data_IF_478830165238
#
_entry.id   IF_478830165238
#
_cell.length_a   1.000
_cell.length_b   1.000
_cell.length_c   1.000
_cell.angle_alpha   90.00
_cell.angle_beta   90.00
_cell.angle_gamma   90.00
#
_symmetry.space_group_name_H-M   'P 1'
#
loop_
_entity.id
_entity.type
_entity.pdbx_description
1 polymer ?
#
# COMPACT_ATOMS: atom_id res chain seq x y z
N UNK A 1 73.90 -1.97 17.56
CA UNK A 1 72.81 -3.18 17.08
C UNK A 1 71.49 -2.84 18.37
N UNK A 2 69.99 -2.30 17.59
CA UNK A 2 69.14 -2.22 18.31
C UNK A 2 68.13 -2.88 17.88
N UNK A 3 67.43 -3.92 18.16
CA UNK A 3 66.75 -5.12 17.96
C UNK A 3 65.08 -4.33 18.32
N UNK A 4 64.37 -3.89 17.74
CA UNK A 4 62.92 -3.28 18.66
C UNK A 4 61.91 -4.12 17.91
N UNK A 5 61.39 -5.29 18.65
CA UNK A 5 60.43 -5.65 18.62
C UNK A 5 59.63 -5.26 18.63
N UNK A 6 58.45 -5.01 17.64
CA UNK A 6 57.09 -4.51 18.07
C UNK A 6 55.98 -6.00 17.53
N UNK A 7 55.58 -6.55 18.27
CA UNK A 7 54.10 -6.89 18.38
C UNK A 7 53.20 -6.47 18.62
N UNK A 8 52.51 -5.98 17.39
CA UNK A 8 51.25 -5.42 16.97
C UNK A 8 50.26 -6.89 17.81
N UNK A 9 49.56 -6.44 18.54
CA UNK A 9 48.55 -7.06 18.95
C UNK A 9 47.34 -6.83 18.57
N UNK A 10 46.78 -7.51 17.29
CA UNK A 10 45.82 -6.87 16.84
C UNK A 10 44.83 -7.72 17.63
N UNK A 11 43.79 -6.77 18.75
CA UNK A 11 42.59 -7.42 19.39
C UNK A 11 41.22 -7.37 18.62
N UNK A 12 41.35 -8.58 17.67
CA UNK A 12 39.53 -8.82 17.51
C UNK A 12 38.82 -9.12 18.77
N UNK A 13 38.12 -7.55 18.26
CA UNK A 13 36.55 -7.20 18.90
C UNK A 13 35.85 -7.94 18.33
N UNK A 14 35.51 -9.45 18.53
CA UNK A 14 34.40 -10.19 17.89
C UNK A 14 33.10 -9.57 19.00
N UNK A 15 32.46 -8.77 17.59
CA UNK A 15 31.44 -8.20 18.58
C UNK A 15 30.11 -9.56 18.59
N UNK A 16 30.37 -10.74 19.90
CA UNK A 16 29.24 -11.41 20.47
C UNK A 16 27.80 -10.81 20.02
N UNK A 17 27.26 -10.66 19.34
CA UNK A 17 25.65 -10.42 19.17
C UNK A 17 25.27 -11.64 20.19
N UNK A 18 24.67 -11.42 21.10
CA UNK A 18 23.42 -12.65 22.01
C UNK A 18 22.62 -13.18 21.23
N UNK A 19 22.55 -14.53 21.73
CA UNK A 19 21.99 -15.48 20.47
C UNK A 19 20.50 -14.95 20.58
N UNK A 20 19.82 -14.27 21.64
CA UNK A 20 18.66 -13.52 21.88
C UNK A 20 18.68 -12.66 20.81
N UNK A 21 19.21 -11.87 20.12
CA UNK A 21 19.31 -10.73 19.47
C UNK A 21 19.04 -11.68 18.00
N UNK A 22 19.73 -12.66 17.49
CA UNK A 22 20.02 -13.24 16.67
C UNK A 22 18.80 -14.10 16.32
N UNK A 23 18.25 -14.40 17.02
CA UNK A 23 16.73 -15.36 17.24
C UNK A 23 15.58 -14.19 17.18
N UNK A 24 15.52 -13.28 17.42
CA UNK A 24 14.57 -12.36 17.10
C UNK A 24 14.71 -11.60 15.53
N UNK A 25 15.91 -11.20 15.35
CA UNK A 25 16.27 -11.12 13.81
C UNK A 25 15.63 -12.10 13.18
N UNK A 26 16.27 -13.54 13.12
CA UNK A 26 16.07 -14.89 12.36
C UNK A 26 14.48 -14.77 12.37
N UNK A 27 13.34 -14.43 13.42
CA UNK A 27 12.57 -14.92 13.46
C UNK A 27 11.52 -13.26 12.56
N UNK A 28 12.09 -11.81 12.52
CA UNK A 28 11.69 -11.30 12.00
C UNK A 28 11.85 -11.27 10.59
N UNK A 29 12.96 -11.81 10.20
CA UNK A 29 13.04 -12.07 8.11
C UNK A 29 12.18 -13.39 7.92
N UNK A 30 11.78 -14.25 8.85
CA UNK A 30 10.81 -14.93 8.33
C UNK A 30 9.34 -14.91 8.25
N UNK A 31 9.00 -13.61 8.85
CA UNK A 31 7.78 -13.42 9.57
C UNK A 31 7.50 -12.53 7.81
N UNK A 32 6.20 -13.37 7.07
CA UNK A 32 5.49 -12.49 6.91
C UNK A 32 4.68 -11.21 6.67
N UNK A 33 5.74 -10.11 5.41
CA UNK A 33 4.88 -8.84 6.09
C UNK A 33 3.03 -8.94 6.29
N UNK A 34 2.76 -8.65 6.80
CA UNK A 34 1.10 -7.69 7.10
C UNK A 34 0.76 -7.05 5.58
N UNK A 35 -0.59 -7.14 5.36
CA UNK A 35 -1.00 -6.24 4.16
C UNK A 35 -0.73 -4.94 4.01
N UNK A 36 -0.92 -4.36 5.20
CA UNK A 36 -0.31 -2.55 4.95
C UNK A 36 1.24 -2.33 4.69
N UNK A 37 2.09 -3.56 5.50
CA UNK A 37 3.42 -3.86 5.12
C UNK A 37 3.99 -4.04 3.55
N UNK A 38 3.29 -5.01 3.28
CA UNK A 38 3.09 -5.11 2.01
C UNK A 38 2.47 -4.04 0.82
N UNK A 39 1.74 -3.60 1.65
CA UNK A 39 1.25 -2.28 0.39
C UNK A 39 1.98 -1.28 0.64
N UNK A 40 2.50 -0.83 1.82
CA UNK A 40 3.80 0.75 1.91
C UNK A 40 4.64 0.09 1.05
N UNK A 41 5.47 -1.17 1.30
CA UNK A 41 6.56 -1.39 0.07
C UNK A 41 6.21 -0.98 -1.73
N UNK A 42 5.09 -1.30 -1.88
CA UNK A 42 4.99 -1.30 -3.10
C UNK A 42 4.01 0.01 -3.77
N UNK A 43 3.84 0.33 -3.02
CA UNK A 43 3.25 1.91 -2.99
C UNK A 43 4.83 3.16 -3.41
N UNK A 44 5.72 2.46 -3.02
CA UNK A 44 7.23 3.09 -3.17
C UNK A 44 7.61 3.46 -4.45
N UNK A 45 7.50 2.45 -5.60
CA UNK A 45 7.63 1.84 -6.27
C UNK A 45 7.49 3.29 -7.33
N UNK A 46 8.11 3.72 -8.14
CA UNK A 46 8.00 4.91 -9.22
C UNK A 46 6.83 5.10 -9.93
N UNK A 47 6.26 3.59 -10.13
CA UNK A 47 4.85 3.17 -10.86
C UNK A 47 3.73 3.82 -10.64
N UNK A 48 3.05 4.94 -10.72
CA UNK A 48 1.56 4.89 -10.18
C UNK A 48 1.03 3.69 -9.78
N UNK A 49 0.60 3.77 -8.50
CA UNK A 49 -0.22 3.00 -7.41
C UNK A 49 -1.58 3.17 -7.34
N UNK A 50 -2.65 2.42 -7.20
CA UNK A 50 -4.19 3.15 -6.46
C UNK A 50 -4.58 1.70 -5.61
N UNK A 51 -4.80 2.35 -4.51
CA UNK A 51 -5.04 1.84 -3.42
C UNK A 51 -6.56 1.72 -3.09
N UNK A 52 -7.61 0.72 -3.32
CA UNK A 52 -8.89 0.79 -3.48
C UNK A 52 -9.14 0.17 -2.16
N UNK A 53 -9.65 0.66 -0.94
CA UNK A 53 -10.44 0.13 0.47
C UNK A 53 -11.59 -0.24 0.03
N UNK A 54 -11.98 -1.56 0.09
CA UNK A 54 -13.63 -1.57 -0.13
C UNK A 54 -14.15 -3.32 0.72
N UNK A 55 -15.08 -3.45 0.43
CA UNK A 55 -15.82 -4.74 1.15
C UNK A 55 -16.59 -5.42 0.25
N UNK A 56 -16.76 -6.50 0.32
CA UNK A 56 -17.84 -7.03 -0.54
C UNK A 56 -19.67 -7.03 -0.05
N UNK A 57 -19.39 -6.61 1.31
CA UNK A 57 -20.89 -6.65 1.78
C UNK A 57 -21.22 -5.01 1.77
N UNK A 58 -20.40 -3.65 1.36
CA UNK A 58 -19.90 -2.68 1.27
C UNK A 58 -21.38 -2.19 0.23
N UNK A 59 -22.85 -1.68 0.13
CA UNK A 59 -23.67 -1.56 -0.79
C UNK A 59 -22.70 -0.26 -1.78
N UNK A 60 -22.57 0.59 -1.19
CA UNK A 60 -21.55 1.80 -2.41
C UNK A 60 -20.30 0.76 -2.60
N UNK A 61 -19.74 -0.16 -2.37
CA UNK A 61 -18.47 -0.50 -3.02
C UNK A 61 -19.18 -1.43 -4.31
N UNK A 62 -20.20 -2.29 -3.65
CA UNK A 62 -20.91 -3.13 -4.84
C UNK A 62 -21.30 -2.03 -6.22
N UNK A 63 -21.78 -1.03 -6.17
CA UNK A 63 -22.41 -0.11 -6.70
C UNK A 63 -21.12 -0.04 -7.72
N UNK A 64 -20.19 0.71 -7.09
CA UNK A 64 -18.70 1.15 -7.38
C UNK A 64 -18.58 -0.40 -8.94
N UNK A 65 -18.34 -1.63 -8.41
CA UNK A 65 -18.42 -2.65 -9.54
C UNK A 65 -18.87 -3.08 -10.14
N UNK A 66 -20.36 -2.79 -9.71
CA UNK A 66 -21.61 -3.23 -10.95
C UNK A 66 -21.75 -2.20 -12.30
N UNK A 67 -21.27 -1.02 -11.90
CA UNK A 67 -20.87 0.01 -12.87
C UNK A 67 -19.96 -0.32 -14.20
N UNK A 68 -19.49 -1.55 -13.72
CA UNK A 68 -18.16 -1.49 -14.69
C UNK A 68 -16.63 -0.64 -14.86
N UNK A 69 -17.08 0.26 -14.24
CA UNK A 69 -16.37 1.79 -14.09
C UNK A 69 -14.57 0.96 -13.62
N UNK A 70 -14.74 0.19 -12.75
CA UNK A 70 -13.32 -0.39 -12.38
C UNK A 70 -12.66 -1.20 -13.21
N UNK A 71 -13.35 -2.00 -13.78
CA UNK A 71 -12.81 -2.64 -15.00
C UNK A 71 -12.66 -1.94 -16.59
N UNK A 72 -13.38 -0.49 -16.79
CA UNK A 72 -12.69 -0.40 -17.60
C UNK A 72 -11.61 0.92 -17.64
N UNK A 73 -11.09 0.73 -16.10
CA UNK A 73 -9.94 1.83 -15.68
C UNK A 73 -8.80 1.01 -15.49
N UNK A 74 -9.24 -0.25 -15.06
CA UNK A 74 -7.90 -1.09 -15.06
C UNK A 74 -7.56 -1.47 -15.91
N UNK A 75 -8.34 -1.55 -17.47
CA UNK A 75 -7.79 -1.75 -18.50
C UNK A 75 -7.35 -0.64 -19.40
N UNK A 76 -7.84 0.41 -19.19
CA UNK A 76 -7.54 2.09 -20.24
C UNK A 76 -5.90 2.20 -19.08
N UNK A 77 -5.35 1.66 -17.95
CA UNK A 77 -4.67 1.83 -17.60
C UNK A 77 -3.36 0.55 -17.24
N UNK A 78 -2.90 0.32 -18.35
CA UNK A 78 -2.45 -1.23 -17.82
C UNK A 78 -0.92 -0.92 -17.19
N UNK A 79 -0.27 0.46 -17.10
CA UNK A 79 0.92 0.96 -16.35
C UNK A 79 0.48 1.05 -14.97
N UNK A 80 -0.72 1.14 -14.18
CA UNK A 80 -1.06 1.85 -13.36
C UNK A 80 -1.29 0.49 -12.54
N UNK A 81 -0.36 0.18 -10.76
CA UNK A 81 -0.52 -0.41 -10.26
C UNK A 81 -2.00 -0.69 -9.24
N UNK A 82 -2.82 -1.41 -9.14
CA UNK A 82 -4.42 -1.86 -8.63
C UNK A 82 -4.39 -2.32 -7.32
N UNK A 83 -4.07 -1.60 -6.45
CA UNK A 83 -4.65 -2.60 -4.99
C UNK A 83 -5.83 -2.56 -4.56
N UNK A 84 -6.61 -3.96 -4.71
CA UNK A 84 -8.04 -3.77 -4.18
C UNK A 84 -7.72 -4.47 -2.73
N UNK A 85 -8.01 -3.93 -1.60
CA UNK A 85 -7.25 -4.66 -0.40
C UNK A 85 -8.91 -4.33 0.48
N UNK A 86 -9.53 -5.33 0.81
CA UNK A 86 -10.61 -5.92 1.57
C UNK A 86 -10.34 -5.58 2.96
N UNK A 87 -10.99 -4.61 3.44
CA UNK A 87 -11.30 -3.98 4.91
C UNK A 87 -12.51 -4.32 5.43
N UNK A 88 -12.08 -4.14 6.95
CA UNK A 88 -13.60 -4.97 7.96
C UNK A 88 -14.38 -6.25 7.12
N UNK A 89 -13.56 -7.05 6.42
CA UNK A 89 -13.81 -8.42 5.98
C UNK A 89 -13.63 -9.48 6.90
N UNK A 90 -12.77 -9.78 7.75
CA UNK A 90 -13.11 -11.21 8.63
C UNK A 90 -11.25 -11.40 8.19
N UNK A 91 -10.62 -10.96 7.38
CA UNK A 91 -9.90 -11.46 6.52
C UNK A 91 -9.60 -11.97 5.12
N UNK A 92 -11.31 -11.95 4.92
CA UNK A 92 -11.12 -12.24 3.22
C UNK A 92 -11.01 -11.40 2.37
N UNK A 93 -11.24 -11.81 1.53
CA UNK A 93 -10.42 -10.99 0.30
C UNK A 93 -11.14 -10.43 -1.36
N UNK A 94 -12.09 -11.05 -1.15
CA UNK A 94 -13.68 -11.02 -1.87
C UNK A 94 -13.07 -11.19 -3.57
N UNK A 95 -11.99 -11.95 -3.65
CA UNK A 95 -11.24 -11.93 -4.90
C UNK A 95 -12.74 -12.84 -5.85
N UNK A 96 -13.56 -13.75 -5.46
CA UNK A 96 -14.58 -14.19 -6.22
C UNK A 96 -15.62 -12.90 -6.56
N UNK A 97 -15.76 -11.64 -5.85
CA UNK A 97 -16.14 -10.62 -6.56
C UNK A 97 -15.77 -9.57 -7.37
N UNK A 98 -14.66 -9.49 -7.30
CA UNK A 98 -13.82 -8.44 -8.15
C UNK A 98 -13.73 -9.18 -9.92
N UNK A 99 -13.38 -11.06 -9.64
CA UNK A 99 -13.40 -11.65 -10.86
C UNK A 99 -14.63 -11.85 -11.44
N UNK A 100 -15.85 -11.93 -10.92
CA UNK A 100 -17.38 -11.53 -11.49
C UNK A 100 -17.38 -10.53 -12.32
N UNK A 101 -16.48 -9.50 -11.83
CA UNK A 101 -16.93 -8.07 -12.32
C UNK A 101 -15.26 -7.50 -13.17
N UNK A 102 -14.95 -8.71 -13.54
CA UNK A 102 -13.79 -8.68 -14.84
C UNK A 102 -12.58 -7.75 -14.10
N UNK A 103 -12.24 -7.55 -12.74
CA UNK A 103 -11.32 -6.61 -12.37
C UNK A 103 -10.25 -7.99 -11.98
N UNK A 104 -10.32 -8.82 -10.88
CA UNK A 104 -9.62 -9.90 -10.41
C UNK A 104 -8.44 -10.66 -11.31
N UNK A 105 -8.53 -10.84 -12.96
CA UNK A 105 -8.02 -11.97 -13.12
C UNK A 105 -6.77 -10.66 -14.51
N UNK A 106 -7.15 -9.06 -14.08
CA UNK A 106 -5.94 -8.31 -14.52
C UNK A 106 -4.31 -8.45 -14.24
N UNK A 107 -3.61 -8.29 -14.89
CA UNK A 107 -2.29 -8.53 -14.89
C UNK A 107 -1.62 -6.92 -13.68
N UNK A 108 -2.59 -6.08 -13.72
CA UNK A 108 -1.65 -5.21 -13.11
C UNK A 108 -2.79 -4.55 -11.76
N UNK A 109 -3.67 -5.94 -11.10
CA UNK A 109 -4.68 -6.29 -10.24
C UNK A 109 -3.42 -6.96 -9.07
N UNK A 110 -3.84 -6.37 -7.85
CA UNK A 110 -3.19 -7.25 -6.58
C UNK A 110 -4.48 -7.48 -5.71
N UNK A 111 -5.21 -7.80 -5.23
CA UNK A 111 -5.98 -8.22 -3.81
C UNK A 111 -5.65 -9.16 -2.97
N UNK A 112 -6.05 -8.22 -1.92
CA UNK A 112 -5.42 -8.16 -0.51
C UNK A 112 -6.54 -8.26 0.42
N UNK A 113 -6.50 -8.66 1.79
CA UNK A 113 -7.35 -8.77 2.91
C UNK A 113 -6.55 -7.97 3.64
N UNK A 114 -6.99 -6.89 4.35
CA UNK A 114 -6.73 -6.68 6.10
C UNK A 114 -6.98 -7.50 6.92
N UNK A 115 -6.74 -8.16 7.55
CA UNK A 115 -6.75 -9.88 8.47
C UNK A 115 -7.69 -9.01 10.01
N UNK A 116 -8.11 -7.64 9.83
CA UNK A 116 -9.02 -7.29 10.92
C UNK A 116 -10.48 -7.79 10.84
N UNK A 117 -11.21 -7.36 12.30
CA UNK A 117 -12.53 -7.79 11.93
C UNK A 117 -13.66 -6.77 11.16
N UNK A 118 -14.63 -6.89 11.50
CA UNK A 118 -15.71 -6.31 10.59
C UNK A 118 -16.06 -5.43 11.56
N UNK A 119 -16.24 -5.57 13.06
CA UNK A 119 -16.93 -4.30 13.88
C UNK A 119 -15.96 -4.54 15.24
N UNK A 120 -16.19 -4.03 15.83
CA UNK A 120 -15.94 -3.97 17.31
C UNK A 120 -14.29 -3.12 17.22
N UNK A 121 -13.68 -2.75 18.94
CA UNK A 121 -12.68 -2.00 19.29
C UNK A 121 -11.25 -2.19 18.24
N UNK A 122 -11.11 -3.61 17.95
CA UNK A 122 -10.33 -3.82 16.97
C UNK A 122 -9.77 -3.67 15.69
N UNK A 123 -11.20 -3.39 14.87
CA UNK A 123 -11.50 -2.87 13.62
C UNK A 123 -10.82 -1.74 12.86
N UNK A 124 -10.38 -1.84 11.90
CA UNK A 124 -9.01 -0.92 10.96
C UNK A 124 -9.52 0.50 10.96
N UNK A 125 -8.58 1.46 11.90
CA UNK A 125 -8.77 2.86 11.69
C UNK A 125 -7.88 3.45 10.96
N UNK A 126 -6.90 2.76 10.72
CA UNK A 126 -5.70 3.57 9.89
C UNK A 126 -4.84 2.17 8.74
N UNK A 127 -4.65 2.88 7.61
CA UNK A 127 -3.97 1.90 6.73
C UNK A 127 -3.18 2.67 5.99
N UNK A 128 -1.96 2.35 5.65
CA UNK A 128 -0.79 3.29 5.20
C UNK A 128 -0.43 4.15 5.63
N UNK A 129 -0.35 4.73 7.16
CA UNK A 129 -0.39 5.85 7.71
C UNK A 129 -1.46 6.81 7.52
N UNK A 130 -2.61 6.60 6.85
CA UNK A 130 -3.66 7.15 6.50
C UNK A 130 -4.91 6.61 7.45
N UNK A 131 -5.86 7.93 7.91
CA UNK A 131 -7.15 7.67 8.62
C UNK A 131 -8.09 6.53 7.47
N UNK A 132 -8.38 5.77 8.00
CA UNK A 132 -10.41 5.13 6.94
C UNK A 132 -11.23 5.01 8.38
N UNK A 133 -12.08 6.23 7.78
CA UNK A 133 -13.21 6.47 8.39
C UNK A 133 -14.75 5.68 7.72
N UNK A 134 -13.90 5.63 6.33
CA UNK A 134 -15.41 4.96 5.58
C UNK A 134 -15.00 3.93 4.07
N UNK A 135 -15.43 3.33 3.54
CA UNK A 135 -15.32 2.55 2.56
C UNK A 135 -16.60 3.16 1.81
N UNK A 136 -16.44 2.84 0.27
CA UNK A 136 -15.23 2.85 -0.39
C UNK A 136 -14.50 3.91 -0.77
N UNK A 137 -12.98 3.69 -0.29
CA UNK A 137 -12.02 5.14 -0.05
C UNK A 137 -11.12 4.42 -1.09
N UNK A 138 -10.12 5.72 -1.79
CA UNK A 138 -9.60 5.16 -2.57
C UNK A 138 -8.26 6.42 -2.67
N UNK A 139 -6.87 5.97 -2.46
CA UNK A 139 -5.88 6.62 -2.66
C UNK A 139 -4.95 6.41 -3.78
N UNK A 140 -4.20 7.14 -4.27
CA UNK A 140 -3.49 7.80 -6.01
C UNK A 140 -2.37 7.69 -5.13
N UNK A 141 -1.15 7.02 -5.12
CA UNK A 141 0.14 7.50 -4.62
C UNK A 141 1.22 7.10 -6.17
N UNK A 142 2.32 7.77 -6.15
CA UNK A 142 3.57 7.55 -7.14
C UNK A 142 5.13 7.98 -6.21
N UNK A 143 5.67 7.00 -6.35
CA UNK A 143 6.90 7.02 -5.64
C UNK A 143 7.00 7.13 -4.03
N UNK A 144 5.84 6.49 -3.76
CA UNK A 144 5.50 6.69 -2.06
C UNK A 144 4.55 7.97 -1.74
N UNK A 145 4.51 8.84 -2.76
CA UNK A 145 4.08 10.45 -2.87
C UNK A 145 2.04 10.09 -2.48
N UNK A 146 1.45 10.44 -1.89
CA UNK A 146 0.39 10.85 -2.10
C UNK A 146 -0.05 11.49 -2.89
N UNK A 147 -0.86 11.41 -4.16
CA UNK A 147 -0.93 12.29 -4.88
C UNK A 147 -2.65 12.82 -4.37
N UNK A 148 -3.75 11.93 -4.60
CA UNK A 148 -5.13 12.22 -4.12
C UNK A 148 -5.36 11.29 -3.02
N UNK A 149 -6.18 11.68 -2.41
CA UNK A 149 -7.51 10.94 -1.55
C UNK A 149 -8.88 11.05 -1.69
N UNK A 150 -9.39 9.99 -1.98
CA UNK A 150 -11.09 9.73 -2.23
C UNK A 150 -11.56 9.11 -1.36
N UNK A 151 -11.95 9.56 0.05
CA UNK A 151 -12.44 9.14 1.27
C UNK A 151 -13.91 9.06 1.70
N UNK A 152 -14.71 9.35 0.32
CA UNK A 152 -15.85 9.70 0.57
C UNK A 152 -16.64 8.74 -0.56
N UNK A 153 -17.74 7.93 -0.17
CA UNK A 153 -19.12 8.19 -1.40
C UNK A 153 -18.17 7.21 -2.64
N UNK A 154 -18.95 7.00 -3.58
CA UNK A 154 -19.08 6.38 -4.85
C UNK A 154 -17.83 6.86 -5.75
N UNK A 155 -16.93 6.76 -6.23
CA UNK A 155 -16.49 7.65 -6.92
C UNK A 155 -16.96 7.57 -8.52
N UNK A 156 -16.66 8.99 -9.19
CA UNK A 156 -16.83 9.43 -10.59
C UNK A 156 -15.72 8.71 -11.39
N UNK A 157 -15.79 7.49 -12.07
CA UNK A 157 -14.71 7.11 -12.98
C UNK A 157 -14.06 7.89 -14.01
N UNK A 158 -14.73 9.19 -14.62
CA UNK A 158 -14.59 10.02 -15.32
C UNK A 158 -13.48 11.02 -14.86
N UNK A 159 -13.95 11.34 -13.17
CA UNK A 159 -13.04 12.12 -12.60
C UNK A 159 -11.84 11.04 -12.17
N UNK A 160 -11.63 10.12 -11.54
CA UNK A 160 -10.73 9.22 -11.26
C UNK A 160 -9.88 8.71 -12.62
N UNK A 161 -10.11 8.80 -14.08
CA UNK A 161 -9.44 8.87 -14.81
C UNK A 161 -8.44 10.46 -15.12
N UNK A 162 -8.78 11.52 -14.87
CA UNK A 162 -8.69 12.52 -14.50
C UNK A 162 -7.38 12.69 -13.42
N UNK A 163 -7.44 11.96 -12.48
CA UNK A 163 -6.57 12.46 -11.13
C UNK A 163 -5.38 10.67 -11.19
N UNK A 164 -5.94 10.12 -12.14
CA UNK A 164 -4.48 9.65 -12.92
C UNK A 164 -3.64 10.40 -13.74
N UNK A 165 -4.54 10.78 -14.31
CA UNK A 165 -3.89 11.03 -15.78
C UNK A 165 -2.81 12.64 -14.92
N UNK A 166 -3.21 13.41 -14.38
CA UNK A 166 -2.29 14.21 -14.02
C UNK A 166 -1.67 13.75 -12.59
N UNK A 167 -1.77 12.47 -12.18
CA UNK A 167 -0.97 12.17 -11.00
C UNK A 167 0.28 11.26 -11.78
N UNK A 168 0.60 11.33 -13.34
CA UNK A 168 1.39 10.65 -14.20
C UNK A 168 2.45 11.70 -14.41
N UNK A 169 2.12 12.93 -14.50
CA UNK A 169 3.26 14.21 -14.28
C UNK A 169 4.39 14.43 -13.04
N UNK A 170 5.26 15.09 -13.23
CA UNK A 170 6.11 15.50 -11.74
C UNK A 170 5.45 16.15 -11.52
N UNK A 171 5.10 16.27 -10.24
CA UNK A 171 4.91 17.75 -9.70
C UNK A 171 6.01 18.71 -9.17
N UNK A 172 5.91 20.00 -9.64
CA UNK A 172 7.04 20.35 -8.73
C UNK A 172 7.07 21.38 -7.61
N UNK A 173 6.50 20.52 -7.09
CA UNK A 173 6.20 21.13 -5.97
C UNK A 173 6.44 20.71 -4.31
N UNK A 174 8.10 20.50 -4.24
CA UNK A 174 8.20 20.25 -2.92
C UNK A 174 8.66 21.60 -2.19
N UNK A 175 7.53 22.29 -1.81
CA UNK A 175 7.08 23.72 -1.54
C UNK A 175 5.88 24.07 -1.11
N UNK A 176 5.82 24.95 0.05
CA UNK A 176 5.12 25.11 0.81
C UNK A 176 4.19 26.99 -0.26
N UNK A 177 3.19 26.76 -0.43
CA UNK A 177 2.34 27.64 -1.23
C UNK A 177 3.03 29.57 -0.85
N UNK A 178 4.07 29.70 -1.54
CA UNK A 178 4.29 31.28 -1.63
C UNK A 178 3.08 32.10 -1.35
N UNK A 179 2.71 32.47 0.20
CA UNK A 179 2.01 33.95 -0.05
C UNK A 179 2.44 34.74 -0.14
N UNK A 180 1.49 35.39 -1.03
CA UNK A 180 2.12 36.18 -2.04
C UNK A 180 1.39 37.60 -0.99
N UNK A 181 2.82 37.85 -0.20
CA UNK A 181 2.28 39.16 0.63
C UNK A 181 1.33 40.52 -0.15
#
# INVERSE_FOLDING_TARGET
>A
MFNCNWLCAALLFCWLIPATAQDDLDRALLRKPSTQEAVLDRIKSPELSVVHLWAPWCPNCQTELKNGGWAKIVKDNPQVKFYFVSIWNDGQNGAAMLKRFEIGDQPNVTILADPGPRRGENKLKQFAGLPVSWIPTTWIFKGGDLRYALNYGEIRFPVLQQLLDDSKSEWSHKGEPKLKE
#
